data_IF_614430685472
#
_entry.id   IF_614430685472
#
_cell.length_a   1.000
_cell.length_b   1.000
_cell.length_c   1.000
_cell.angle_alpha   90.00
_cell.angle_beta   90.00
_cell.angle_gamma   90.00
#
_symmetry.space_group_name_H-M   'P 1'
#
loop_
_entity.id
_entity.type
_entity.pdbx_description
1 polymer ?
#
# COMPACT_ATOMS: atom_id res chain seq x y z
N UNK A 1 -30.22 8.11 4.90
CA UNK A 1 -29.84 6.86 4.29
C UNK A 1 -28.39 6.63 4.03
N UNK A 2 -27.58 6.91 4.22
CA UNK A 2 -26.16 6.26 4.35
C UNK A 2 -25.55 4.67 4.27
N UNK A 3 -26.60 4.30 5.12
CA UNK A 3 -26.62 2.64 5.74
C UNK A 3 -26.59 1.86 4.42
N UNK A 4 -28.07 2.12 3.61
CA UNK A 4 -28.14 1.71 2.51
C UNK A 4 -27.46 1.81 1.19
N UNK A 5 -27.00 3.21 0.87
CA UNK A 5 -26.14 3.04 -0.05
C UNK A 5 -24.48 2.49 0.29
N UNK A 6 -24.25 2.32 1.76
CA UNK A 6 -22.83 1.49 1.49
C UNK A 6 -23.38 0.31 1.58
N UNK A 7 -24.26 -0.41 1.78
CA UNK A 7 -24.63 -1.56 1.75
C UNK A 7 -24.52 -2.14 0.34
N UNK A 8 -25.44 -1.35 -0.03
CA UNK A 8 -25.24 -1.89 -2.15
C UNK A 8 -23.67 -1.35 -2.56
N UNK A 9 -22.89 -0.35 -2.26
CA UNK A 9 -21.16 -0.54 -2.61
C UNK A 9 -20.96 -1.71 -1.79
N UNK A 10 -21.07 -2.07 -0.60
CA UNK A 10 -20.23 -3.08 -0.01
C UNK A 10 -20.66 -4.66 -1.06
N UNK A 11 -21.76 -4.69 -1.44
CA UNK A 11 -22.30 -5.58 -2.44
C UNK A 11 -21.84 -5.52 -3.21
N UNK A 12 -21.93 -5.07 -4.47
CA UNK A 12 -20.91 -4.35 -5.38
C UNK A 12 -19.32 -5.00 -5.60
N UNK A 13 -18.34 -4.32 -4.61
CA UNK A 13 -17.40 -4.83 -3.85
C UNK A 13 -17.05 -6.18 -3.42
N UNK A 14 -18.30 -6.84 -3.15
CA UNK A 14 -17.73 -7.94 -2.59
C UNK A 14 -17.92 -8.62 -4.25
N UNK A 15 -18.83 -8.73 -5.19
CA UNK A 15 -19.04 -9.09 -6.27
C UNK A 15 -18.11 -9.10 -7.35
N UNK A 16 -17.20 -7.74 -6.71
CA UNK A 16 -16.29 -7.51 -7.86
C UNK A 16 -17.21 -6.72 -9.33
N UNK A 17 -18.33 -6.01 -9.11
CA UNK A 17 -18.72 -5.36 -10.09
C UNK A 17 -18.67 -4.29 -9.74
N UNK A 18 -17.94 -4.04 -9.23
CA UNK A 18 -17.33 -2.28 -8.68
C UNK A 18 -15.85 -2.19 -8.83
N UNK A 19 -14.83 -1.28 -9.17
CA UNK A 19 -13.37 -1.22 -9.33
C UNK A 19 -13.27 -0.81 -7.52
N UNK A 20 -12.24 -1.53 -6.93
CA UNK A 20 -11.74 -0.93 -5.31
C UNK A 20 -11.91 0.96 -5.72
N UNK A 21 -11.15 1.71 -6.29
CA UNK A 21 -10.89 2.62 -6.71
C UNK A 21 -12.51 3.72 -6.31
N UNK A 22 -13.41 3.16 -7.41
CA UNK A 22 -15.05 4.03 -7.50
C UNK A 22 -15.36 3.30 -6.06
N UNK A 23 -15.48 2.15 -5.45
CA UNK A 23 -15.90 2.14 -4.15
C UNK A 23 -15.34 2.86 -3.30
N UNK A 24 -14.25 3.15 -3.18
CA UNK A 24 -13.13 4.11 -2.38
C UNK A 24 -14.19 5.33 -2.55
N UNK A 25 -13.96 5.96 -3.74
CA UNK A 25 -14.71 7.37 -3.40
C UNK A 25 -16.21 7.10 -3.40
N UNK A 26 -16.96 6.47 -3.75
CA UNK A 26 -18.37 6.59 -3.23
C UNK A 26 -18.34 6.54 -1.72
N UNK A 27 -17.30 5.41 -1.31
CA UNK A 27 -17.82 5.51 0.47
C UNK A 27 -17.58 6.53 0.82
N UNK A 28 -16.24 7.18 0.27
CA UNK A 28 -15.89 8.55 1.01
C UNK A 28 -16.94 9.35 0.85
N UNK A 29 -17.75 9.53 -0.08
CA UNK A 29 -18.87 10.71 -0.62
C UNK A 29 -19.90 10.33 0.31
N UNK A 30 -20.11 8.89 0.54
CA UNK A 30 -21.51 8.29 1.39
C UNK A 30 -21.29 8.91 2.89
N UNK A 31 -20.09 8.75 3.71
CA UNK A 31 -19.96 9.13 4.94
C UNK A 31 -18.90 10.69 5.17
N UNK A 32 -18.98 11.07 3.95
CA UNK A 32 -18.88 12.37 4.68
C UNK A 32 -19.28 13.47 4.96
N UNK A 33 -19.26 14.25 6.41
CA UNK A 33 -20.22 14.65 7.04
C UNK A 33 -20.81 14.20 8.61
N UNK A 34 -20.95 12.46 8.20
CA UNK A 34 -21.48 11.43 8.41
C UNK A 34 -20.41 10.63 9.96
N UNK A 35 -18.98 10.99 9.42
CA UNK A 35 -17.73 10.08 10.23
C UNK A 35 -16.83 11.86 10.39
N UNK A 36 -15.99 11.30 11.71
CA UNK A 36 -14.45 12.65 11.82
C UNK A 36 -13.40 12.58 10.64
N UNK A 37 -13.42 13.26 10.28
CA UNK A 37 -12.08 13.61 8.95
C UNK A 37 -10.95 12.55 9.55
N UNK A 38 -10.68 11.72 10.36
CA UNK A 38 -9.46 11.59 10.43
C UNK A 38 -10.38 10.12 10.00
N UNK A 39 -10.83 9.63 10.48
CA UNK A 39 -11.22 7.78 10.12
C UNK A 39 -11.76 8.38 8.56
N UNK A 40 -12.25 9.17 7.48
CA UNK A 40 -11.91 9.20 6.28
C UNK A 40 -10.46 9.30 5.77
N UNK A 41 -9.31 9.40 6.13
CA UNK A 41 -7.81 9.86 5.78
C UNK A 41 -7.70 8.66 5.16
N UNK A 42 -7.79 7.45 5.92
CA UNK A 42 -7.70 6.13 5.01
C UNK A 42 -8.26 6.02 3.82
N UNK A 43 -9.46 5.98 3.51
CA UNK A 43 -9.61 6.35 2.39
C UNK A 43 -9.06 6.98 1.38
N UNK A 44 -9.10 8.41 1.52
CA UNK A 44 -8.46 9.28 0.69
C UNK A 44 -6.71 8.54 0.36
N UNK A 45 -6.17 8.18 1.39
CA UNK A 45 -4.80 7.62 1.34
C UNK A 45 -4.27 6.52 0.49
N UNK A 46 -6.06 5.22 0.49
CA UNK A 46 -6.03 4.72 -0.28
C UNK A 46 -6.11 4.48 -2.03
N UNK A 47 -6.91 5.65 -1.81
CA UNK A 47 -7.18 6.39 -3.22
C UNK A 47 -6.14 6.66 -3.94
N UNK A 48 -5.35 7.50 -3.70
CA UNK A 48 -4.53 8.77 -3.97
C UNK A 48 -3.12 8.69 -3.95
N UNK A 49 -2.52 8.17 -2.77
CA UNK A 49 -1.75 7.46 -2.68
C UNK A 49 -1.37 8.23 -1.10
N UNK A 50 -0.19 7.59 -0.27
CA UNK A 50 0.67 8.06 1.31
C UNK A 50 1.34 9.74 0.59
N UNK A 51 0.85 10.44 1.66
CA UNK A 51 2.07 11.60 1.60
C UNK A 51 3.50 11.41 2.10
N UNK A 52 4.34 12.21 1.79
CA UNK A 52 5.55 12.11 2.03
C UNK A 52 6.27 11.71 3.71
N UNK A 53 4.99 12.34 4.42
CA UNK A 53 5.39 12.54 5.97
C UNK A 53 4.92 10.97 6.62
N UNK A 54 3.69 10.20 5.69
CA UNK A 54 3.30 9.10 5.85
C UNK A 54 4.16 8.24 5.90
N UNK A 55 5.12 8.49 4.47
CA UNK A 55 6.29 7.00 4.45
C UNK A 55 7.07 7.64 4.85
N UNK A 56 7.70 8.25 5.98
CA UNK A 56 8.46 8.49 7.03
C UNK A 56 8.42 7.84 8.19
N UNK A 57 7.16 7.92 8.39
CA UNK A 57 6.53 7.04 10.04
C UNK A 57 6.42 5.46 9.79
N UNK A 58 6.24 5.25 8.09
CA UNK A 58 6.49 3.64 7.74
C UNK A 58 7.59 2.93 7.81
N UNK A 59 8.34 3.99 7.15
CA UNK A 59 10.12 3.75 7.42
C UNK A 59 10.59 2.99 8.66
N UNK A 60 11.42 2.01 8.88
CA UNK A 60 11.74 1.62 9.78
C UNK A 60 13.17 3.04 10.26
N UNK A 61 12.83 3.57 11.72
CA UNK A 61 13.82 4.47 12.07
C UNK A 61 15.32 3.55 11.25
N UNK A 62 15.83 4.46 10.16
CA UNK A 62 17.25 3.96 9.61
C UNK A 62 18.24 3.52 10.60
N UNK A 63 18.90 2.69 10.70
CA UNK A 63 20.09 2.26 11.92
C UNK A 63 20.90 3.44 11.53
N UNK A 64 21.17 4.58 12.34
CA UNK A 64 22.23 5.22 12.23
C UNK A 64 23.89 4.49 12.61
N UNK A 65 24.03 5.02 11.15
CA UNK A 65 25.30 4.26 11.30
C UNK A 65 25.93 4.50 12.74
N UNK A 66 26.20 2.80 12.82
CA UNK A 66 26.75 2.94 14.26
C UNK A 66 28.50 2.02 13.72
N UNK A 67 29.24 2.52 13.23
CA UNK A 67 30.73 1.95 13.43
C UNK A 67 30.88 0.69 14.39
N UNK A 68 31.74 -0.18 13.61
CA UNK A 68 31.89 -1.50 14.07
C UNK A 68 32.06 -1.76 15.41
N UNK A 69 31.82 -2.77 16.09
CA UNK A 69 31.08 -4.00 16.85
C UNK A 69 31.73 -4.09 18.16
N UNK A 70 30.71 -4.81 19.34
CA UNK A 70 30.80 -5.51 20.04
C UNK A 70 29.67 -5.31 21.60
N UNK A 71 29.25 -6.14 21.61
CA UNK A 71 28.31 -6.66 23.10
C UNK A 71 27.26 -6.38 23.51
N UNK A 72 26.26 -7.04 23.67
CA UNK A 72 25.32 -6.91 25.15
C UNK A 72 24.61 -5.94 25.07
N UNK A 73 23.43 -6.15 25.55
CA UNK A 73 22.12 -5.47 26.53
C UNK A 73 21.14 -5.90 25.71
N UNK A 74 20.14 -6.48 26.09
CA UNK A 74 19.95 -7.06 27.40
C UNK A 74 19.20 -5.62 28.58
N UNK A 75 17.88 -5.83 28.32
CA UNK A 75 16.60 -4.69 29.66
C UNK A 75 16.66 -3.44 29.18
N UNK A 76 15.40 -2.99 29.44
CA UNK A 76 14.40 -2.21 29.52
C UNK A 76 14.01 -0.91 29.00
N UNK A 77 13.38 -0.29 28.99
CA UNK A 77 11.84 -0.60 29.24
C UNK A 77 10.28 0.10 28.85
N UNK A 78 9.27 -0.93 28.90
CA UNK A 78 7.86 -0.67 28.32
C UNK A 78 7.58 1.02 29.06
N UNK A 79 7.33 1.45 27.34
CA UNK A 79 6.90 2.99 27.59
C UNK A 79 4.98 2.91 27.38
N UNK A 80 4.15 2.71 28.08
CA UNK A 80 2.66 3.13 28.26
C UNK A 80 3.02 4.66 28.23
N UNK A 81 2.42 5.11 26.83
CA UNK A 81 2.08 6.49 26.91
C UNK A 81 1.52 6.81 25.50
N UNK A 82 -0.05 6.96 26.12
CA UNK A 82 -1.34 7.91 24.73
C UNK A 82 -0.75 7.89 22.91
N UNK A 83 -1.23 6.72 22.14
CA UNK A 83 -1.18 7.28 20.80
C UNK A 83 -3.02 7.48 20.48
N UNK A 84 -2.93 8.53 20.01
CA UNK A 84 -4.36 8.45 19.10
C UNK A 84 -4.00 7.97 17.71
N UNK A 85 -5.21 7.43 17.46
CA UNK A 85 -4.78 6.05 16.32
C UNK A 85 -3.55 6.11 15.78
N UNK A 86 -2.17 6.31 15.56
CA UNK A 86 -1.51 5.73 15.00
C UNK A 86 -1.70 4.99 13.83
N UNK A 87 -1.95 5.72 12.60
CA UNK A 87 -1.89 4.59 11.40
C UNK A 87 -1.19 3.82 11.34
N UNK A 88 -1.60 2.43 11.73
CA UNK A 88 -0.43 1.22 11.93
C UNK A 88 -0.16 1.12 10.33
N UNK A 89 1.22 0.94 10.18
CA UNK A 89 1.85 0.94 8.32
C UNK A 89 0.84 -0.31 7.98
N UNK A 90 0.86 -0.03 6.41
CA UNK A 90 -0.06 -0.75 5.51
C UNK A 90 0.47 -1.88 5.26
N UNK A 91 1.04 -2.84 5.70
CA UNK A 91 2.06 -4.27 5.36
C UNK A 91 1.58 -4.85 4.18
N UNK A 92 0.69 -5.09 3.47
CA UNK A 92 0.13 -5.23 2.45
C UNK A 92 0.40 -4.41 1.02
N UNK A 93 1.02 -3.01 1.41
CA UNK A 93 1.26 -2.09 0.12
C UNK A 93 2.62 -2.77 -0.17
N UNK A 94 3.34 -3.38 0.68
CA UNK A 94 4.86 -3.44 0.57
C UNK A 94 5.00 -4.73 -1.12
N UNK A 95 5.53 -4.72 -2.01
CA UNK A 95 5.34 -5.74 -3.00
C UNK A 95 6.96 -5.90 -2.86
N UNK A 96 6.98 -7.31 -3.30
CA UNK A 96 8.00 -8.05 -3.65
C UNK A 96 8.49 -8.08 -5.00
N UNK A 97 10.21 -8.70 -4.60
CA UNK A 97 10.62 -7.70 -6.23
C UNK A 97 12.02 -8.17 -6.09
N UNK A 98 12.42 -7.71 -7.32
CA UNK A 98 14.35 -7.33 -7.76
C UNK A 98 14.75 -6.42 -8.39
N UNK A 99 15.72 -6.10 -7.88
CA UNK A 99 17.05 -4.91 -8.59
C UNK A 99 17.46 -5.85 -9.97
N UNK A 100 17.43 -4.81 -11.02
CA UNK A 100 17.72 -5.31 -12.27
C UNK A 100 17.64 -4.87 -13.04
N UNK A 101 18.20 -4.86 -14.74
CA UNK A 101 18.39 -4.06 -15.64
C UNK A 101 17.76 -5.13 -16.96
N UNK A 102 16.82 -4.40 -17.71
CA UNK A 102 16.86 -5.69 -18.68
C UNK A 102 17.47 -5.02 -20.03
N UNK A 103 18.29 -6.59 -20.68
CA UNK A 103 18.74 -6.71 -20.99
C UNK A 103 18.57 -6.97 -22.70
N UNK A 104 19.23 -6.35 -23.94
CA UNK A 104 18.75 -6.55 -24.94
C UNK A 104 17.57 -7.47 -25.93
N UNK A 105 17.22 -8.52 -24.73
CA UNK A 105 16.59 -9.95 -25.41
C UNK A 105 14.99 -9.82 -24.41
N UNK A 106 15.09 -8.37 -23.00
CA UNK A 106 13.99 -8.30 -22.45
C UNK A 106 14.28 -9.09 -21.11
N UNK A 107 15.01 -9.80 -21.34
CA UNK A 107 15.25 -10.40 -19.85
C UNK A 107 15.87 -9.71 -18.68
N UNK A 108 15.97 -9.85 -17.30
CA UNK A 108 15.88 -8.97 -16.33
C UNK A 108 17.71 -9.55 -15.80
N UNK A 109 18.38 -8.51 -15.76
CA UNK A 109 19.86 -8.57 -15.26
C UNK A 109 19.78 -8.47 -13.46
N UNK A 110 19.94 -9.31 -12.54
CA UNK A 110 19.61 -8.71 -11.24
C UNK A 110 21.01 -7.88 -10.74
N UNK A 111 20.83 -6.97 -10.84
CA UNK A 111 22.04 -5.57 -9.96
C UNK A 111 22.27 -6.43 -8.60
N UNK A 112 23.67 -6.77 -8.27
CA UNK A 112 23.64 -6.73 -6.40
C UNK A 112 24.42 -5.27 -6.42
N UNK A 113 23.81 -4.47 -5.85
CA UNK A 113 24.36 -3.35 -5.33
C UNK A 113 24.18 -2.71 -3.50
N UNK A 114 25.29 -2.30 -2.84
CA UNK A 114 25.02 -2.32 -1.30
C UNK A 114 23.30 -1.67 -0.60
N UNK A 115 23.15 -0.57 -1.43
CA UNK A 115 22.30 0.29 -1.10
C UNK A 115 20.64 -0.38 -2.43
N UNK A 116 20.46 -1.65 -2.40
CA UNK A 116 19.61 -2.44 -3.49
C UNK A 116 19.58 -3.91 -2.53
N UNK A 117 20.02 -3.39 -1.51
CA UNK A 117 19.59 -4.88 -0.24
C UNK A 117 17.73 -4.97 -0.26
N UNK A 118 17.21 -4.31 -0.25
CA UNK A 118 15.75 -3.90 -0.12
C UNK A 118 15.15 -4.92 -1.37
N UNK A 119 14.40 -6.26 -0.70
CA UNK A 119 13.66 -7.28 -1.59
C UNK A 119 12.45 -6.93 -2.07
N UNK A 120 12.19 -5.41 -0.70
CA UNK A 120 10.73 -5.30 -1.13
C UNK A 120 10.60 -3.59 -0.88
N UNK A 121 9.36 -2.85 -1.59
CA UNK A 121 9.78 -1.69 -1.50
C UNK A 121 8.48 -1.68 -1.42
N UNK A 122 7.58 -0.16 -0.99
CA UNK A 122 6.39 0.30 -0.35
C UNK A 122 5.72 0.97 -1.39
N UNK A 123 4.61 0.36 -2.21
CA UNK A 123 4.24 0.54 -3.08
C UNK A 123 2.72 2.15 -2.83
N UNK A 124 3.40 3.45 -3.85
CA UNK A 124 3.10 4.34 -2.70
C UNK A 124 1.71 4.93 -3.85
N UNK A 125 1.63 4.07 -5.13
CA UNK A 125 1.01 4.62 -6.09
C UNK A 125 -0.68 4.58 -5.40
N UNK A 126 -1.65 5.66 -5.77
CA UNK A 126 -3.11 5.53 -5.46
C UNK A 126 -3.55 4.20 -5.99
N UNK A 127 -4.67 3.76 -5.71
CA UNK A 127 -5.48 2.54 -6.13
C UNK A 127 -6.09 3.13 -7.39
N UNK A 128 -6.41 3.75 -7.86
CA UNK A 128 -6.97 4.26 -9.59
C UNK A 128 -6.27 4.27 -9.84
N UNK A 129 -4.58 4.27 -9.93
CA UNK A 129 -3.39 4.85 -10.94
C UNK A 129 -3.16 3.06 -11.15
N UNK A 130 -3.14 2.38 -9.74
CA UNK A 130 -2.69 0.70 -9.76
C UNK A 130 -3.94 0.04 -10.72
N UNK A 131 -5.26 0.31 -10.52
CA UNK A 131 -6.12 -0.38 -11.41
C UNK A 131 -5.87 -0.32 -12.38
N UNK A 132 -5.83 1.28 -13.47
CA UNK A 132 -5.16 1.65 -14.52
C UNK A 132 -4.28 0.65 -15.04
N UNK A 133 -3.26 0.33 -14.52
CA UNK A 133 -1.87 0.02 -15.15
C UNK A 133 -2.38 -1.31 -15.26
N UNK A 134 -2.95 -2.01 -13.97
CA UNK A 134 -3.44 -3.84 -14.22
C UNK A 134 -4.26 -3.90 -15.34
N UNK A 135 -5.07 -3.04 -15.98
CA UNK A 135 -6.21 -3.05 -17.27
C UNK A 135 -5.50 -2.73 -18.38
N UNK A 136 -3.78 -1.52 -18.72
CA UNK A 136 -3.24 -1.98 -19.69
C UNK A 136 -2.43 -3.28 -19.89
N UNK A 137 -1.97 -4.13 -18.36
CA UNK A 137 -1.14 -4.98 -18.83
C UNK A 137 -2.11 -6.46 -19.84
N UNK A 138 -1.43 -6.95 -20.78
CA UNK A 138 -1.87 -8.33 -21.38
C UNK A 138 -1.22 -9.55 -20.29
N UNK A 139 -0.83 -9.36 -19.56
CA UNK A 139 -0.62 -10.82 -18.91
C UNK A 139 -0.52 -10.35 -17.21
N UNK A 140 -1.82 -10.47 -16.30
CA UNK A 140 -2.00 -9.64 -15.24
C UNK A 140 -1.35 -10.82 -13.96
N UNK A 141 -0.89 -12.23 -14.66
CA UNK A 141 -0.28 -12.73 -13.60
C UNK A 141 1.55 -12.80 -13.76
N UNK A 142 1.79 -13.08 -15.11
CA UNK A 142 3.26 -13.43 -15.39
C UNK A 142 4.47 -11.65 -15.93
N UNK A 143 3.02 -10.94 -16.00
CA UNK A 143 4.05 -9.39 -16.39
C UNK A 143 4.78 -9.09 -15.74
N UNK A 144 6.00 -8.33 -15.94
CA UNK A 144 6.85 -7.88 -15.00
C UNK A 144 6.75 -6.04 -14.86
N UNK A 145 6.27 -5.77 -13.74
CA UNK A 145 6.48 -4.31 -13.86
C UNK A 145 7.62 -3.32 -13.27
N UNK A 146 7.94 -2.31 -13.77
CA UNK A 146 9.10 -1.24 -12.90
C UNK A 146 8.65 -0.59 -12.00
N UNK A 147 8.57 -0.50 -11.00
CA UNK A 147 8.14 0.76 -10.22
C UNK A 147 8.92 1.47 -9.37
N UNK A 148 10.40 1.65 -9.37
CA UNK A 148 11.72 2.20 -8.80
C UNK A 148 12.43 2.10 -9.53
N UNK A 149 13.39 2.83 -9.70
CA UNK A 149 14.21 3.39 -10.62
C UNK A 149 15.61 4.04 -9.79
N UNK A 150 16.71 3.43 -9.56
CA UNK A 150 17.84 3.93 -8.76
C UNK A 150 18.95 4.78 -9.96
N UNK A 151 18.77 5.92 -9.74
CA UNK A 151 19.72 7.04 -10.60
C UNK A 151 21.36 6.35 -10.56
N UNK A 152 21.87 6.20 -9.08
CA UNK A 152 23.23 5.67 -9.38
C UNK A 152 23.74 4.88 -10.12
N UNK A 153 22.87 3.57 -9.58
CA UNK A 153 23.03 2.15 -10.66
C UNK A 153 22.62 1.95 -11.68
N UNK A 154 21.94 2.60 -12.26
CA UNK A 154 20.65 2.45 -13.09
C UNK A 154 19.74 1.21 -13.32
N UNK A 155 19.75 0.59 -11.75
CA UNK A 155 18.41 -0.43 -11.79
C UNK A 155 17.41 0.08 -11.16
N UNK A 156 16.66 -0.53 -11.79
CA UNK A 156 15.07 -0.78 -12.01
C UNK A 156 14.48 -1.50 -11.04
N UNK A 157 13.42 -1.69 -9.89
CA UNK A 157 12.91 -2.51 -8.64
C UNK A 157 11.56 -3.09 -9.91
N UNK A 158 11.77 -4.46 -10.29
CA UNK A 158 10.24 -5.04 -10.69
C UNK A 158 9.98 -6.12 -9.82
N UNK A 159 8.42 -6.56 -10.23
CA UNK A 159 7.98 -6.96 -8.94
C UNK A 159 6.93 -7.59 -10.74
N UNK A 160 6.32 -8.79 -10.01
CA UNK A 160 5.37 -9.56 -10.89
C UNK A 160 3.83 -8.36 -10.56
N UNK A 161 3.02 -8.61 -11.78
CA UNK A 161 1.60 -8.10 -11.72
C UNK A 161 1.07 -8.21 -10.69
N UNK A 162 0.52 -10.15 -10.40
CA UNK A 162 0.30 -10.82 -9.38
C UNK A 162 0.25 -9.56 -7.87
N UNK A 163 1.64 -8.95 -7.57
CA UNK A 163 1.69 -8.14 -6.46
C UNK A 163 0.91 -7.11 -6.13
N UNK A 164 0.73 -6.32 -7.60
CA UNK A 164 -0.64 -4.66 -7.77
C UNK A 164 -1.95 -5.59 -7.69
N UNK A 165 -2.67 -7.02 -8.18
CA UNK A 165 -3.18 -7.24 -7.99
C UNK A 165 -3.48 -8.17 -6.40
N UNK A 166 -2.73 -8.27 -5.77
CA UNK A 166 -2.39 -8.53 -4.19
C UNK A 166 -2.85 -7.85 -3.61
N UNK A 167 -2.20 -6.68 -3.64
CA UNK A 167 -3.12 -4.95 -2.96
C UNK A 167 -4.32 -5.09 -3.32
N UNK A 168 -4.47 -4.61 -4.84
CA UNK A 168 -6.16 -4.25 -5.00
C UNK A 168 -6.49 -5.35 -4.07
N UNK A 169 -6.83 -6.55 -3.91
CA UNK A 169 -7.71 -7.34 -3.26
C UNK A 169 -7.52 -7.00 -1.90
N UNK A 170 -6.45 -7.13 -1.30
CA UNK A 170 -5.96 -6.37 0.39
C UNK A 170 -7.10 -5.51 0.56
N UNK A 171 -6.79 -4.15 -0.29
CA UNK A 171 -8.13 -2.66 -0.32
C UNK A 171 -9.49 -3.30 -0.23
N UNK A 172 -9.73 -3.84 -1.32
CA UNK A 172 -11.27 -4.51 -1.35
C UNK A 172 -11.74 -4.86 0.00
N UNK A 173 -10.87 -6.22 0.42
CA UNK A 173 -11.45 -6.56 1.37
C UNK A 173 -11.21 -5.62 2.65
N UNK A 174 -10.37 -4.67 3.01
CA UNK A 174 -10.00 -4.12 4.14
C UNK A 174 -11.53 -2.83 3.69
N UNK A 175 -11.56 -2.39 2.57
CA UNK A 175 -12.48 -1.33 2.39
C UNK A 175 -14.43 -1.79 2.66
N UNK A 176 -14.29 -3.40 2.88
CA UNK A 176 -15.70 -4.06 2.97
C UNK A 176 -16.13 -4.14 4.55
N UNK A 177 -15.09 -4.09 4.71
CA UNK A 177 -14.43 -4.61 6.77
C UNK A 177 -14.58 -2.72 7.29
N UNK A 178 -14.01 -1.47 6.63
CA UNK A 178 -14.31 -0.07 6.89
C UNK A 178 -15.86 -0.18 6.84
N UNK A 179 -16.36 -0.36 5.52
CA UNK A 179 -18.25 0.04 5.41
C UNK A 179 -19.11 -0.89 6.75
N UNK A 180 -18.58 -2.12 6.64
CA UNK A 180 -19.84 -2.81 8.15
C UNK A 180 -19.00 -1.95 9.38
N UNK A 181 -18.30 -2.01 9.69
CA UNK A 181 -17.39 -0.87 11.10
C UNK A 181 -18.33 0.50 10.26
N UNK A 182 -18.44 1.40 9.84
CA UNK A 182 -19.20 2.53 9.55
C UNK A 182 -20.73 2.33 9.66
N UNK A 183 -21.46 1.47 9.11
CA UNK A 183 -22.55 0.99 9.19
C UNK A 183 -23.41 0.45 10.36
N UNK A 184 -22.10 -0.28 11.22
CA UNK A 184 -22.66 0.08 12.62
C UNK A 184 -22.51 0.89 13.60
N UNK A 185 -21.81 2.29 13.11
CA UNK A 185 -21.77 3.58 13.82
C UNK A 185 -22.85 3.93 13.76
N UNK A 186 -22.96 4.19 12.14
CA UNK A 186 -24.28 4.63 12.04
C UNK A 186 -25.65 4.44 12.19
N UNK A 187 -26.21 3.46 12.80
CA UNK A 187 -27.47 2.39 12.76
C UNK A 187 -28.40 2.70 11.95
#
# INVERSE_FOLDING_TARGET
MPTEQLFRIKSQLSTKELTVSDGLLLTLRALRGHLPENRLLWLNRELLGYRPEDLEEFSPPEPKKNVFPRIVMLWSPARKQHEEEKLTSPRYRYLQGTWGKLNESGGITTVAAPQLLEKSIFCNIGLQQLEAQLQEMEDQEGSLFSMSHDLETGAEFYCFARELSRIAEAVRIKLCQFIDEAMQELG
#
